data_IF_109547267617
#
_entry.id   IF_109547267617
#
_cell.length_a   1.000
_cell.length_b   1.000
_cell.length_c   1.000
_cell.angle_alpha   90.00
_cell.angle_beta   90.00
_cell.angle_gamma   90.00
#
_symmetry.space_group_name_H-M   'P 1'
#
loop_
_entity.id
_entity.type
_entity.pdbx_description
1 polymer ?
#
# COMPACT_ATOMS: atom_id res chain seq x y z
N UNK A 1 -1.99 28.32 11.29
CA UNK A 1 -1.76 27.07 10.75
C UNK A 1 -1.99 25.92 11.33
N UNK A 2 -3.82 25.03 10.86
CA UNK A 2 -3.67 24.64 11.56
C UNK A 2 -2.96 22.84 11.17
N UNK A 3 -2.13 22.55 11.83
CA UNK A 3 -1.11 21.40 11.71
C UNK A 3 -1.94 20.17 12.34
N UNK A 4 -3.07 19.74 11.20
CA UNK A 4 -3.57 18.31 12.03
C UNK A 4 -2.38 17.37 11.79
N UNK A 5 -1.81 17.02 12.82
CA UNK A 5 -0.49 15.72 12.68
C UNK A 5 -1.49 14.87 13.38
N UNK A 6 -1.58 14.07 12.71
CA UNK A 6 -2.24 12.78 12.73
C UNK A 6 -1.08 11.68 12.86
N UNK A 7 -1.27 11.53 14.26
CA UNK A 7 -0.29 10.95 15.61
C UNK A 7 -0.26 11.17 16.78
N UNK A 8 -0.69 10.35 17.67
CA UNK A 8 -0.05 9.29 18.32
C UNK A 8 -0.46 8.83 19.27
N UNK A 9 -0.30 7.32 19.55
CA UNK A 9 -0.58 6.37 21.01
C UNK A 9 -1.43 5.90 20.62
N UNK A 10 -2.35 5.57 20.40
CA UNK A 10 -3.65 4.36 20.10
C UNK A 10 -3.25 3.69 18.90
N UNK A 11 -2.45 4.17 17.80
CA UNK A 11 -1.89 3.62 16.74
C UNK A 11 -1.24 2.22 17.51
N UNK A 12 -0.52 2.20 17.85
CA UNK A 12 0.53 0.94 18.15
C UNK A 12 0.04 -0.44 18.23
N UNK A 13 -1.38 -0.47 18.78
CA UNK A 13 -2.39 -1.84 18.96
C UNK A 13 -2.54 -2.20 17.50
N UNK A 14 -3.00 -1.25 16.31
CA UNK A 14 -3.71 -1.74 15.05
C UNK A 14 -2.43 -2.21 14.36
N UNK A 15 -1.11 -1.73 14.78
CA UNK A 15 0.21 -2.47 13.62
C UNK A 15 0.43 -3.86 13.57
N UNK A 16 -0.71 -5.04 13.40
CA UNK A 16 -0.52 -6.36 13.43
C UNK A 16 -1.56 -6.40 11.94
N UNK A 17 -1.89 -5.96 11.66
CA UNK A 17 -1.91 -6.51 10.15
C UNK A 17 -1.78 -4.55 8.98
N UNK A 18 -0.57 -4.92 8.36
CA UNK A 18 -0.42 -4.32 7.33
C UNK A 18 -1.27 -3.86 6.00
N UNK A 19 -1.98 -2.58 6.02
CA UNK A 19 -3.24 -2.36 5.06
C UNK A 19 -2.60 -2.22 3.59
N UNK A 20 -2.91 -2.80 2.50
CA UNK A 20 -1.59 -3.24 1.27
C UNK A 20 -1.80 -1.61 0.50
N UNK A 21 -0.18 -1.64 0.32
CA UNK A 21 0.14 -0.59 0.13
C UNK A 21 -0.30 0.16 -1.40
N UNK A 22 -1.55 -0.60 -2.21
CA UNK A 22 -2.60 -0.11 -3.15
C UNK A 22 -3.72 0.57 -2.92
N UNK A 23 -4.54 0.73 -1.43
CA UNK A 23 -5.45 1.58 -1.10
C UNK A 23 -5.16 3.11 -1.07
N UNK A 24 -3.29 3.18 -0.17
CA UNK A 24 -2.91 3.96 0.33
C UNK A 24 -3.88 5.55 -0.62
N UNK A 25 -3.40 5.46 -1.64
CA UNK A 25 -3.53 7.28 -2.08
C UNK A 25 -5.35 7.73 -2.42
N UNK A 26 -5.81 6.83 -3.00
CA UNK A 26 -7.25 7.20 -2.48
C UNK A 26 -8.12 7.06 -1.02
N UNK A 27 -7.61 6.64 -0.17
CA UNK A 27 -7.48 6.34 1.62
C UNK A 27 -7.05 8.16 1.67
N UNK A 28 -6.20 8.87 1.56
CA UNK A 28 -5.14 10.00 2.01
C UNK A 28 -6.06 10.91 1.52
N UNK A 29 -6.73 11.27 -0.18
CA UNK A 29 -7.64 11.85 -0.85
C UNK A 29 -8.48 11.68 0.03
N UNK A 30 -9.33 10.96 0.70
CA UNK A 30 -10.23 10.76 0.81
C UNK A 30 -10.52 10.99 2.32
N UNK A 31 -9.40 11.22 3.16
CA UNK A 31 -9.49 12.13 4.90
C UNK A 31 -9.19 13.31 4.10
N UNK A 32 -8.06 13.69 3.23
CA UNK A 32 -7.98 15.14 2.85
C UNK A 32 -9.35 15.79 2.55
N UNK A 33 -9.60 15.49 1.63
CA UNK A 33 -11.36 15.85 0.92
C UNK A 33 -12.37 16.41 2.57
N UNK A 34 -11.94 15.01 3.29
CA UNK A 34 -12.98 15.02 4.32
C UNK A 34 -13.18 16.12 5.31
N UNK A 35 -11.55 16.18 5.89
CA UNK A 35 -11.09 16.86 6.54
C UNK A 35 -10.79 18.57 6.64
N UNK A 36 -11.08 18.93 4.72
CA UNK A 36 -11.70 19.99 4.12
C UNK A 36 -13.12 20.57 3.93
N UNK A 37 -14.20 19.47 3.69
CA UNK A 37 -15.35 19.57 3.98
C UNK A 37 -16.00 19.60 5.29
N UNK A 38 -15.43 19.31 6.25
CA UNK A 38 -15.39 19.10 7.51
C UNK A 38 -15.41 20.17 8.53
N UNK A 39 -14.89 21.74 7.47
CA UNK A 39 -14.48 22.66 7.95
C UNK A 39 -15.19 23.86 7.81
N UNK A 40 -16.76 23.64 7.28
CA UNK A 40 -17.63 24.69 7.01
C UNK A 40 -18.88 23.51 7.45
N UNK A 41 -20.26 24.62 7.54
CA UNK A 41 -21.33 23.86 7.72
C UNK A 41 -22.17 23.95 5.99
N UNK A 42 -23.01 23.61 6.26
CA UNK A 42 -24.13 23.18 5.07
C UNK A 42 -24.38 25.33 4.95
N UNK A 43 -24.63 25.96 3.92
CA UNK A 43 -24.80 27.57 3.80
C UNK A 43 -23.30 28.34 4.30
N UNK A 44 -22.88 28.13 4.75
CA UNK A 44 -21.43 28.59 5.19
C UNK A 44 -20.55 29.08 4.16
N UNK A 45 -19.69 30.58 3.47
CA UNK A 45 -19.00 30.87 2.73
C UNK A 45 -17.77 30.01 2.12
N UNK A 46 -17.47 29.57 0.98
CA UNK A 46 -16.21 28.97 1.00
C UNK A 46 -14.90 29.77 0.95
N UNK A 47 -14.92 31.23 1.00
CA UNK A 47 -13.89 31.93 1.65
C UNK A 47 -13.57 31.90 3.52
N UNK A 48 -14.19 30.87 4.36
CA UNK A 48 -13.70 30.58 5.03
C UNK A 48 -13.08 29.19 5.56
N UNK A 49 -12.82 28.54 4.04
CA UNK A 49 -11.62 27.62 4.36
C UNK A 49 -10.60 27.83 4.51
N UNK A 50 -9.89 26.90 5.08
CA UNK A 50 -8.56 27.45 5.34
C UNK A 50 -7.65 26.00 4.87
N UNK A 51 -6.39 26.58 4.10
CA UNK A 51 -6.05 25.50 3.83
C UNK A 51 -5.14 23.89 4.81
N UNK A 52 -5.32 22.82 4.04
CA UNK A 52 -5.60 21.46 4.83
C UNK A 52 -4.44 20.86 4.05
N UNK A 53 -3.48 20.74 5.18
CA UNK A 53 -2.35 19.55 4.38
C UNK A 53 -2.29 18.56 5.37
N UNK A 54 -2.43 17.21 4.83
CA UNK A 54 -2.31 15.96 5.40
C UNK A 54 -0.88 15.69 5.38
N UNK A 55 -0.01 15.19 6.16
CA UNK A 55 1.22 14.51 6.09
C UNK A 55 1.17 12.91 6.80
N UNK A 56 1.78 12.40 5.83
CA UNK A 56 2.11 11.06 6.31
C UNK A 56 3.33 10.46 6.56
N UNK A 57 3.44 9.54 7.30
CA UNK A 57 4.90 9.17 7.81
C UNK A 57 5.19 7.92 7.32
N UNK A 58 5.79 7.49 6.29
CA UNK A 58 5.52 5.75 5.86
C UNK A 58 7.10 5.05 6.59
N UNK A 59 7.32 3.94 6.87
CA UNK A 59 8.10 3.46 7.47
C UNK A 59 8.57 2.66 5.89
N UNK A 60 8.11 2.13 5.06
CA UNK A 60 8.14 1.41 3.84
C UNK A 60 8.32 2.65 2.63
N UNK A 61 9.29 2.48 1.66
CA UNK A 61 9.68 2.29 0.25
C UNK A 61 8.07 2.47 -0.59
N UNK A 62 7.25 3.02 -0.89
CA UNK A 62 6.38 3.05 -1.38
C UNK A 62 6.45 3.90 -3.34
N UNK A 63 7.08 4.82 -3.48
CA UNK A 63 7.45 5.65 -4.32
C UNK A 63 8.61 5.60 -4.86
N UNK A 64 8.05 5.17 -6.54
CA UNK A 64 9.89 4.40 -6.99
C UNK A 64 11.26 5.10 -7.32
N UNK A 65 11.13 6.49 -7.10
CA UNK A 65 12.31 7.50 -7.32
C UNK A 65 13.04 7.28 -6.02
N UNK A 66 14.34 6.41 -6.09
CA UNK A 66 15.62 5.96 -5.29
C UNK A 66 16.06 7.52 -4.57
N UNK A 67 16.13 8.52 -5.25
CA UNK A 67 16.36 9.80 -4.47
C UNK A 67 16.03 10.77 -3.89
N UNK A 68 14.48 10.26 -3.85
CA UNK A 68 13.55 11.01 -3.40
C UNK A 68 12.92 10.63 -2.52
N UNK A 69 12.78 11.00 -0.87
CA UNK A 69 11.86 10.67 0.17
C UNK A 69 10.50 11.17 0.84
N UNK A 70 10.85 12.46 0.34
CA UNK A 70 9.81 13.95 0.37
C UNK A 70 8.95 13.80 -0.82
N UNK A 71 7.66 14.04 -0.63
CA UNK A 71 6.70 13.97 -1.93
C UNK A 71 5.83 14.63 -1.18
N UNK A 72 5.27 15.75 -1.90
CA UNK A 72 4.48 16.80 -2.26
C UNK A 72 3.68 16.79 -3.19
N UNK A 73 2.12 16.48 -3.22
CA UNK A 73 1.23 16.35 -3.90
C UNK A 73 0.14 17.28 -3.91
N UNK A 74 0.00 18.36 -4.78
CA UNK A 74 -1.17 19.25 -4.99
C UNK A 74 -2.05 19.19 -6.55
N UNK A 75 -2.88 19.65 -6.56
CA UNK A 75 -3.79 20.34 -7.31
C UNK A 75 -2.90 20.93 -8.02
N UNK A 76 -2.76 20.34 -9.30
CA UNK A 76 -2.12 21.11 -10.19
C UNK A 76 -2.95 20.54 -12.00
N UNK A 77 -2.30 21.51 -13.06
CA UNK A 77 -2.75 21.52 -14.68
C UNK A 77 -1.75 20.15 -15.04
N UNK A 78 -2.74 19.43 -15.43
CA UNK A 78 -1.65 17.99 -15.80
C UNK A 78 -0.77 18.31 -17.37
N UNK A 79 -1.16 19.57 -18.05
CA UNK A 79 -0.17 19.64 -18.79
C UNK A 79 0.92 21.09 -18.83
N UNK A 80 0.90 21.50 -17.82
CA UNK A 80 1.58 22.57 -17.28
C UNK A 80 1.35 22.09 -15.78
N UNK A 81 2.53 21.63 -15.48
CA UNK A 81 2.54 21.07 -13.96
C UNK A 81 3.03 22.23 -12.87
N UNK A 82 3.30 23.54 -13.66
CA UNK A 82 3.56 24.85 -12.77
C UNK A 82 2.49 25.30 -12.10
N UNK A 83 1.73 25.25 -13.15
CA UNK A 83 0.34 25.79 -12.93
C UNK A 83 -0.24 24.74 -11.58
N UNK A 84 -0.89 25.32 -10.78
CA UNK A 84 -1.54 24.80 -8.98
C UNK A 84 -2.69 25.76 -9.20
N UNK A 85 -3.61 24.81 -8.68
CA UNK A 85 -4.88 25.63 -8.59
C UNK A 85 -5.15 25.70 -6.89
N UNK A 86 -4.72 27.02 -7.03
CA UNK A 86 -4.69 27.23 -5.16
C UNK A 86 -3.71 26.55 -4.27
N UNK A 87 -4.05 26.07 -3.03
CA UNK A 87 -3.01 26.13 -2.00
C UNK A 87 -3.78 25.43 -0.95
N UNK A 88 -5.32 24.74 -1.11
CA UNK A 88 -6.25 24.50 -0.05
C UNK A 88 -5.85 23.09 -0.06
N UNK A 89 -5.63 22.51 -0.54
CA UNK A 89 -4.99 21.09 -0.46
C UNK A 89 -4.03 20.67 -0.81
N UNK A 90 -2.88 20.08 0.19
CA UNK A 90 -1.79 19.68 0.16
C UNK A 90 -1.80 17.96 0.90
N UNK A 91 -0.54 17.18 0.04
CA UNK A 91 -0.52 16.10 0.51
C UNK A 91 0.39 15.21 0.75
N UNK A 92 1.75 15.28 1.88
CA UNK A 92 2.47 15.28 1.85
C UNK A 92 3.19 14.09 2.44
N UNK A 93 4.43 13.55 1.93
CA UNK A 93 4.58 11.61 2.18
C UNK A 93 6.04 12.03 2.23
N UNK A 94 6.43 11.45 3.82
CA UNK A 94 8.04 11.01 3.69
C UNK A 94 8.17 9.61 4.23
N UNK A 95 9.13 9.02 3.26
CA UNK A 95 9.49 7.87 3.54
C UNK A 95 10.57 7.74 4.50
N UNK A 96 9.88 7.72 5.52
CA UNK A 96 11.08 7.66 6.98
C UNK A 96 12.50 7.09 6.65
N UNK A 97 12.26 5.54 6.35
CA UNK A 97 14.27 4.66 6.64
C UNK A 97 14.42 5.17 5.31
N UNK A 98 13.83 5.43 3.70
CA UNK A 98 14.27 5.98 3.08
C UNK A 98 15.31 7.67 2.80
N UNK A 99 14.23 8.61 3.58
CA UNK A 99 15.06 9.79 4.07
C UNK A 99 16.12 9.89 5.33
N UNK A 100 16.00 8.71 5.81
CA UNK A 100 17.24 9.10 6.97
C UNK A 100 18.23 8.04 6.14
N UNK A 101 18.09 7.50 5.10
CA UNK A 101 19.41 6.67 4.28
C UNK A 101 20.21 7.54 3.57
N UNK A 102 18.89 8.23 2.99
CA UNK A 102 19.46 9.75 1.79
C UNK A 102 20.42 10.47 2.73
N UNK A 103 19.69 11.04 3.80
CA UNK A 103 20.55 12.11 4.54
C UNK A 103 20.11 13.49 4.07
N UNK A 104 19.47 13.68 3.02
CA UNK A 104 19.29 14.99 2.42
C UNK A 104 18.27 15.77 2.61
N UNK A 105 17.47 15.53 3.43
CA UNK A 105 16.84 16.32 3.89
C UNK A 105 17.24 17.51 5.03
N UNK A 106 16.15 18.91 5.17
CA UNK A 106 16.67 19.75 5.69
C UNK A 106 16.71 19.67 7.13
N UNK A 107 17.68 20.28 8.60
CA UNK A 107 18.17 19.86 9.38
C UNK A 107 16.82 19.76 10.08
N UNK A 108 16.28 20.27 10.41
CA UNK A 108 14.55 19.95 11.27
C UNK A 108 13.94 18.74 10.67
N UNK A 109 13.86 18.60 9.45
CA UNK A 109 12.64 17.73 8.85
C UNK A 109 13.91 16.36 9.22
N UNK A 110 15.22 16.48 9.38
CA UNK A 110 16.09 14.79 9.71
C UNK A 110 15.65 14.82 10.85
N UNK A 111 15.64 15.71 11.61
CA UNK A 111 15.55 15.71 13.52
C UNK A 111 14.39 15.10 13.46
N UNK A 112 13.18 15.46 12.87
CA UNK A 112 11.75 14.56 12.95
C UNK A 112 11.76 13.28 12.44
N UNK A 113 12.12 12.94 11.78
CA UNK A 113 12.57 11.78 10.99
C UNK A 113 13.23 10.97 11.92
N UNK A 114 14.19 11.43 12.51
CA UNK A 114 15.34 10.45 13.13
C UNK A 114 14.27 10.42 14.73
N UNK A 115 13.47 11.59 15.21
CA UNK A 115 12.21 11.55 16.60
C UNK A 115 11.72 10.42 15.73
N UNK A 116 10.87 9.84 14.94
CA UNK A 116 9.71 9.40 14.18
C UNK A 116 9.94 7.65 14.50
N UNK A 117 11.37 7.49 14.03
CA UNK A 117 12.16 6.49 13.77
C UNK A 117 12.56 5.41 14.65
N UNK A 118 12.84 6.33 15.45
CA UNK A 118 13.63 6.12 17.21
C UNK A 118 13.33 6.29 18.13
N UNK A 119 12.03 6.43 18.08
CA UNK A 119 11.39 7.27 19.23
C UNK A 119 11.23 6.19 20.72
N UNK A 120 12.03 5.07 20.56
CA UNK A 120 11.99 4.18 21.63
C UNK A 120 13.30 3.82 21.67
N UNK A 121 14.47 4.52 21.37
CA UNK A 121 15.89 4.55 21.31
C UNK A 121 16.57 5.40 22.40
N UNK A 122 16.38 5.35 23.96
CA UNK A 122 16.78 6.93 24.38
C UNK A 122 18.20 7.31 23.91
N UNK A 123 19.18 6.90 23.34
CA UNK A 123 20.46 7.28 23.04
C UNK A 123 20.26 8.50 21.90
N UNK A 124 19.97 7.48 20.99
CA UNK A 124 19.51 7.88 19.91
C UNK A 124 18.46 9.45 20.15
N UNK A 125 17.62 9.35 20.72
CA UNK A 125 16.82 10.27 21.30
C UNK A 125 17.05 11.72 21.86
N UNK A 126 18.23 11.17 22.66
CA UNK A 126 19.39 12.14 23.60
C UNK A 126 20.17 12.77 22.20
N UNK A 127 20.26 12.43 21.40
CA UNK A 127 21.04 13.07 20.41
C UNK A 127 20.68 14.44 19.48
N UNK A 128 19.01 14.13 19.59
CA UNK A 128 18.36 14.94 18.56
C UNK A 128 18.14 16.49 19.47
N UNK A 129 18.94 17.48 18.67
CA UNK A 129 19.45 18.85 19.65
C UNK A 129 18.21 19.65 19.52
N UNK A 130 17.12 19.52 18.01
CA UNK A 130 16.40 20.38 17.29
C UNK A 130 15.17 20.58 18.19
N UNK A 131 15.18 21.79 19.03
CA UNK A 131 14.30 22.34 20.30
C UNK A 131 12.41 22.24 19.78
N UNK A 132 11.86 22.41 18.66
CA UNK A 132 10.98 21.79 18.61
C UNK A 132 10.34 20.66 18.68
N UNK A 133 11.10 19.76 18.48
CA UNK A 133 10.81 18.06 18.13
C UNK A 133 10.77 18.11 20.08
N UNK A 134 11.39 18.51 21.05
CA UNK A 134 11.46 18.23 22.47
C UNK A 134 10.16 19.03 23.00
N UNK A 135 10.16 20.41 22.48
CA UNK A 135 8.89 20.88 22.79
C UNK A 135 7.46 20.17 22.34
N UNK A 136 7.19 19.79 21.41
CA UNK A 136 6.52 18.43 20.88
C UNK A 136 6.18 17.22 21.30
N UNK A 137 7.01 16.65 22.14
CA UNK A 137 7.36 15.38 22.74
C UNK A 137 6.76 15.86 24.31
N UNK A 138 7.42 16.97 24.58
CA UNK A 138 6.69 17.75 25.75
C UNK A 138 5.06 17.28 25.98
N UNK A 139 5.05 18.16 25.25
CA UNK A 139 3.02 18.84 24.54
C UNK A 139 2.30 17.34 24.53
N UNK A 140 2.90 16.25 23.73
CA UNK A 140 2.33 15.16 23.65
C UNK A 140 1.77 14.55 24.66
N UNK A 141 2.79 14.51 25.69
CA UNK A 141 2.88 14.21 27.26
C UNK A 141 1.66 14.47 28.12
N UNK A 142 1.18 15.57 27.81
CA UNK A 142 0.27 17.00 28.05
C UNK A 142 -1.00 16.22 27.20
N UNK A 143 -1.00 16.65 25.77
CA UNK A 143 -2.13 16.26 25.38
C UNK A 143 -2.64 14.36 25.35
N UNK A 144 -2.12 14.05 25.65
CA UNK A 144 -2.67 12.31 25.83
C UNK A 144 -3.62 12.32 27.18
N UNK A 145 -3.93 13.49 27.77
CA UNK A 145 -4.65 13.13 28.93
C UNK A 145 -5.81 14.88 28.80
N UNK A 146 -5.92 15.34 27.70
CA UNK A 146 -7.09 16.27 27.47
C UNK A 146 -7.57 16.75 26.19
N UNK A 147 -7.22 15.86 25.20
CA UNK A 147 -8.53 16.00 23.92
C UNK A 147 -8.96 14.88 23.19
N UNK A 148 -10.20 14.38 23.66
CA UNK A 148 -10.66 13.36 23.60
C UNK A 148 -11.70 13.05 23.41
N UNK A 149 -12.64 14.00 23.00
CA UNK A 149 -14.02 12.99 22.54
C UNK A 149 -13.91 12.94 20.89
N UNK A 150 -14.15 14.45 20.27
CA UNK A 150 -14.57 14.15 18.46
C UNK A 150 -13.14 13.57 17.44
N UNK A 151 -11.70 13.47 18.58
CA UNK A 151 -11.05 13.20 17.90
C UNK A 151 -10.65 11.24 17.76
N UNK A 152 -11.07 10.83 19.22
CA UNK A 152 -11.45 9.93 19.02
C UNK A 152 -12.75 9.15 18.42
N UNK A 153 -13.86 10.07 18.28
CA UNK A 153 -14.51 9.49 17.37
C UNK A 153 -14.25 9.20 15.92
N UNK A 154 -13.57 11.01 15.07
CA UNK A 154 -12.90 10.52 14.18
C UNK A 154 -11.60 9.43 13.68
N UNK A 155 -11.07 9.05 14.87
CA UNK A 155 -10.21 7.81 14.71
C UNK A 155 -10.66 6.83 14.55
N UNK A 156 -11.88 6.00 15.38
CA UNK A 156 -12.88 4.80 15.30
C UNK A 156 -13.44 5.01 14.29
N UNK A 157 -13.83 5.60 12.99
CA UNK A 157 -14.31 5.99 11.88
C UNK A 157 -13.15 5.38 11.05
N UNK A 158 -11.95 6.32 11.37
CA UNK A 158 -10.97 5.32 10.44
C UNK A 158 -10.60 4.40 10.47
N UNK A 159 -10.38 3.55 11.79
CA UNK A 159 -9.90 2.33 12.05
C UNK A 159 -11.22 1.19 11.44
N UNK A 160 -12.57 1.49 11.70
CA UNK A 160 -13.19 1.05 10.86
C UNK A 160 -13.43 0.69 9.62
N UNK A 161 -13.00 1.63 9.05
CA UNK A 161 -12.85 1.98 7.75
C UNK A 161 -11.73 1.37 6.86
N UNK A 162 -10.76 0.98 7.79
CA UNK A 162 -9.26 0.98 7.34
C UNK A 162 -9.44 -0.62 7.56
N UNK A 163 -10.10 -1.51 8.34
CA UNK A 163 -10.16 -2.95 8.98
C UNK A 163 -11.09 -3.34 7.68
N UNK A 164 -12.04 -2.43 7.50
CA UNK A 164 -13.09 -3.36 5.89
C UNK A 164 -12.32 -2.56 4.70
N UNK A 165 -11.42 -1.72 4.80
CA UNK A 165 -10.60 -2.19 3.49
C UNK A 165 -9.24 -3.20 3.23
N UNK A 166 -9.02 -3.54 4.08
CA UNK A 166 -7.71 -4.46 4.93
C UNK A 166 -8.74 -5.53 4.69
N UNK A 167 -10.23 -6.09 4.98
CA UNK A 167 -10.61 -7.59 4.53
C UNK A 167 -11.03 -7.44 3.27
N UNK A 168 -11.35 -6.32 2.38
CA UNK A 168 -12.32 -6.21 1.01
C UNK A 168 -10.64 -6.58 0.24
N UNK A 169 -9.79 -6.02 0.29
CA UNK A 169 -8.70 -6.30 0.08
C UNK A 169 -8.24 -7.98 -0.41
N UNK A 170 -8.05 -8.14 0.81
CA UNK A 170 -7.56 -9.90 1.38
C UNK A 170 -9.14 -11.05 0.36
N UNK A 171 -9.69 -10.39 0.76
CA UNK A 171 -10.62 -11.08 0.04
C UNK A 171 -10.86 -11.31 -1.18
N UNK A 172 -10.82 -10.08 -2.24
CA UNK A 172 -10.66 -9.76 -3.73
C UNK A 172 -9.19 -10.56 -3.77
N UNK A 173 -8.30 -10.58 -3.32
CA UNK A 173 -7.00 -11.31 -3.77
C UNK A 173 -6.91 -12.38 -3.54
N UNK A 174 -7.51 -13.26 -2.47
CA UNK A 174 -7.52 -14.62 -1.95
C UNK A 174 -8.71 -15.27 -3.23
N UNK A 175 -9.90 -14.34 -3.80
CA UNK A 175 -10.51 -14.94 -5.03
C UNK A 175 -9.76 -15.24 -5.89
N UNK A 176 -8.84 -13.99 -6.42
CA UNK A 176 -8.07 -13.65 -7.78
C UNK A 176 -6.83 -15.05 -7.60
N UNK A 177 -6.29 -15.32 -6.60
CA UNK A 177 -5.54 -16.27 -6.54
C UNK A 177 -5.98 -17.58 -6.80
N UNK A 178 -7.17 -17.58 -5.98
CA UNK A 178 -7.98 -19.18 -5.97
C UNK A 178 -8.93 -19.58 -7.17
N UNK A 179 -9.05 -18.57 -8.30
CA UNK A 179 -9.79 -18.70 -9.29
C UNK A 179 -8.53 -19.07 -10.36
N UNK A 180 -7.51 -18.60 -10.03
CA UNK A 180 -6.27 -18.98 -11.18
C UNK A 180 -5.53 -20.23 -10.74
N UNK A 181 -5.48 -20.47 -9.65
CA UNK A 181 -5.21 -22.07 -9.08
C UNK A 181 -6.55 -22.79 -9.53
N UNK A 182 -7.74 -22.79 -9.55
CA UNK A 182 -8.64 -23.43 -9.72
C UNK A 182 -8.76 -23.93 -11.39
N UNK A 183 -8.62 -22.83 -12.30
CA UNK A 183 -8.27 -23.05 -13.48
C UNK A 183 -7.22 -23.85 -13.67
N UNK A 184 -6.13 -23.57 -13.35
CA UNK A 184 -4.86 -24.41 -13.58
C UNK A 184 -4.91 -25.66 -13.20
N UNK A 185 -5.26 -26.44 -11.92
CA UNK A 185 -5.60 -27.48 -11.72
C UNK A 185 -6.75 -28.15 -12.50
N UNK A 186 -7.89 -27.13 -12.99
CA UNK A 186 -8.81 -27.76 -13.85
C UNK A 186 -8.14 -28.32 -15.11
N UNK A 187 -7.25 -27.18 -15.73
CA UNK A 187 -6.59 -27.63 -16.99
C UNK A 187 -5.62 -28.76 -17.12
N UNK A 188 -4.86 -28.93 -15.77
CA UNK A 188 -4.21 -30.11 -15.57
C UNK A 188 -4.58 -31.41 -15.50
N UNK A 189 -5.69 -30.86 -15.15
CA UNK A 189 -6.73 -32.49 -14.85
C UNK A 189 -7.09 -33.10 -16.45
N UNK A 190 -7.97 -31.92 -16.98
CA UNK A 190 -8.22 -32.05 -18.28
C UNK A 190 -7.29 -32.69 -19.46
N UNK A 191 -6.27 -32.37 -19.21
CA UNK A 191 -4.90 -32.58 -20.17
C UNK A 191 -4.73 -34.08 -19.49
N UNK A 192 -4.85 -34.47 -18.63
CA UNK A 192 -4.07 -35.48 -17.85
C UNK A 192 -5.07 -36.97 -18.41
N UNK A 193 -6.44 -36.44 -18.30
CA UNK A 193 -7.28 -37.55 -18.88
C UNK A 193 -7.69 -37.59 -20.34
N UNK A 194 -7.26 -36.61 -20.57
CA UNK A 194 -7.10 -36.74 -21.87
C UNK A 194 -5.77 -37.43 -22.92
N UNK A 195 -4.77 -37.32 -21.97
CA UNK A 195 -3.68 -38.13 -22.19
C UNK A 195 -3.66 -39.54 -21.55
N UNK A 196 -4.81 -39.99 -20.42
CA UNK A 196 -5.08 -41.39 -19.86
C UNK A 196 -5.90 -41.73 -21.10
N UNK A 197 -6.71 -41.04 -22.15
CA UNK A 197 -7.85 -41.66 -23.19
C UNK A 197 -6.86 -41.78 -24.17
N UNK A 198 -5.63 -41.42 -24.83
CA UNK A 198 -5.16 -41.01 -26.05
C UNK A 198 -3.70 -42.35 -25.58
N UNK A 199 -2.95 -42.25 -24.27
CA UNK A 199 -2.01 -43.49 -24.51
C UNK A 199 -2.24 -44.42 -23.08
N UNK A 200 -3.06 -44.33 -22.34
CA UNK A 200 -3.34 -45.33 -21.72
C UNK A 200 -2.21 -44.56 -20.24
N UNK A 201 -2.85 -45.45 -18.85
CA UNK A 201 -1.92 -45.32 -18.05
C UNK A 201 -0.50 -44.77 -17.44
N UNK A 202 -0.65 -42.85 -17.55
CA UNK A 202 0.00 -42.61 -17.46
C UNK A 202 1.37 -42.64 -15.88
N UNK A 203 2.74 -42.78 -16.65
CA UNK A 203 3.49 -42.49 -15.41
C UNK A 203 3.09 -41.97 -13.96
N UNK A 204 3.47 -41.90 -13.00
CA UNK A 204 3.24 -40.91 -11.87
C UNK A 204 4.47 -39.12 -12.20
N UNK A 205 5.69 -39.85 -12.12
CA UNK A 205 6.55 -38.47 -12.99
C UNK A 205 5.77 -37.55 -14.26
N UNK A 206 4.60 -38.00 -15.23
CA UNK A 206 3.91 -37.45 -16.14
C UNK A 206 3.04 -36.75 -15.25
N UNK A 207 2.38 -37.20 -14.37
CA UNK A 207 0.94 -36.56 -13.63
C UNK A 207 1.35 -35.18 -12.05
N UNK A 208 2.84 -35.49 -12.02
CA UNK A 208 3.41 -34.82 -10.84
C UNK A 208 3.86 -33.46 -12.39
N UNK A 209 4.37 -33.49 -13.71
CA UNK A 209 5.18 -32.64 -14.21
C UNK A 209 3.46 -31.96 -14.77
N UNK A 210 2.25 -32.60 -14.78
CA UNK A 210 1.46 -31.54 -15.20
C UNK A 210 0.77 -30.65 -14.08
N UNK A 211 1.09 -31.01 -12.93
CA UNK A 211 0.17 -30.31 -11.76
C UNK A 211 1.38 -29.03 -11.29
N UNK A 212 2.78 -29.40 -11.49
CA UNK A 212 3.10 -28.15 -11.80
C UNK A 212 3.99 -27.23 -13.04
N UNK A 213 2.99 -27.70 -13.50
CA UNK A 213 2.88 -26.72 -15.06
C UNK A 213 1.82 -25.37 -14.55
N UNK A 214 3.20 -24.48 -16.33
CA UNK A 214 2.34 -23.18 -15.88
C UNK A 214 1.33 -23.12 -17.06
N UNK A 215 0.19 -21.95 -17.09
CA UNK A 215 -0.56 -21.95 -18.17
C UNK A 215 -0.15 -21.94 -19.34
N UNK A 216 1.14 -21.64 -19.59
CA UNK A 216 1.49 -21.49 -20.95
C UNK A 216 2.01 -23.37 -21.76
N UNK A 217 2.43 -24.18 -20.36
CA UNK A 217 2.73 -25.11 -20.72
C UNK A 217 1.63 -26.25 -20.76
N UNK A 218 0.80 -25.96 -20.33
CA UNK A 218 -0.54 -26.49 -20.56
C UNK A 218 -1.52 -26.58 -21.53
N UNK A 219 -1.28 -25.46 -22.02
CA UNK A 219 -1.96 -24.62 -23.78
C UNK A 219 -0.84 -25.44 -24.71
N UNK A 220 0.07 -24.94 -24.49
CA UNK A 220 1.03 -25.84 -25.41
C UNK A 220 0.97 -27.26 -25.77
N UNK A 221 0.75 -28.12 -24.51
CA UNK A 221 0.74 -29.71 -24.50
C UNK A 221 -0.65 -30.10 -24.81
N UNK A 222 -1.28 -28.74 -24.91
CA UNK A 222 -2.71 -29.69 -24.93
C UNK A 222 -3.30 -29.27 -26.61
N UNK A 223 -2.47 -28.41 -27.49
CA UNK A 223 -2.31 -28.26 -28.95
C UNK A 223 -1.40 -29.57 -29.47
N UNK A 224 -0.23 -29.68 -28.96
CA UNK A 224 0.66 -30.59 -29.55
C UNK A 224 -0.16 -32.33 -29.06
N UNK A 225 -1.30 -32.15 -28.35
CA UNK A 225 -1.66 -33.30 -27.88
C UNK A 225 -2.67 -33.80 -29.38
N UNK A 226 -3.01 -32.94 -30.09
CA UNK A 226 -3.83 -32.98 -31.54
C UNK A 226 -3.19 -33.91 -32.58
N UNK A 227 -1.40 -33.90 -32.60
CA UNK A 227 -1.37 -34.31 -33.68
C UNK A 227 -0.21 -35.45 -33.03
N UNK A 228 0.84 -35.20 -31.87
CA UNK A 228 1.23 -36.14 -30.99
C UNK A 228 1.03 -37.89 -31.28
N UNK A 229 1.80 -38.60 -31.97
CA UNK A 229 1.70 -40.26 -32.11
C UNK A 229 2.42 -40.62 -30.83
N UNK A 230 2.62 -39.99 -29.72
CA UNK A 230 3.48 -40.86 -28.53
C UNK A 230 3.40 -39.24 -27.27
N UNK A 231 3.52 -40.33 -26.23
CA UNK A 231 3.85 -39.29 -25.01
C UNK A 231 4.58 -37.89 -24.70
N UNK A 232 5.84 -38.41 -25.36
CA UNK A 232 6.92 -37.63 -25.54
C UNK A 232 7.21 -36.60 -26.62
N UNK A 233 6.12 -36.66 -27.86
CA UNK A 233 6.28 -35.61 -28.71
C UNK A 233 4.60 -34.39 -27.72
N UNK A 234 3.97 -34.56 -27.03
CA UNK A 234 3.57 -33.86 -26.49
C UNK A 234 3.90 -32.99 -25.67
N UNK A 235 5.02 -32.81 -25.12
CA UNK A 235 5.61 -32.16 -23.99
C UNK A 235 6.69 -31.63 -24.76
N UNK A 236 7.03 -31.82 -26.21
CA UNK A 236 7.96 -30.66 -27.01
C UNK A 236 7.92 -29.24 -26.54
N UNK A 237 8.96 -28.18 -26.51
CA UNK A 237 8.58 -26.75 -26.26
C UNK A 237 7.89 -26.65 -27.45
N UNK A 238 7.26 -25.67 -27.73
CA UNK A 238 6.06 -25.34 -28.67
C UNK A 238 7.30 -24.31 -29.68
N UNK A 239 7.06 -24.66 -30.94
CA UNK A 239 7.84 -24.04 -31.80
C UNK A 239 7.32 -22.28 -31.78
N UNK A 240 8.19 -22.14 -32.02
CA UNK A 240 7.47 -20.38 -31.52
C UNK A 240 7.20 -20.17 -33.10
N UNK A 241 6.29 -19.45 -32.79
CA UNK A 241 5.92 -18.70 -34.34
C UNK A 241 5.50 -17.15 -34.03
#
# INVERSE_FOLDING_TARGET
>A
MLVRAVGTRHALRCFRNPCPATHRPARSAYYLARALSGQIERGHDYLALKPTIAIHFLVQDLLGDPGQADWRFELRDQRQPAVRLGETLQLHIIELRKAERLGRLPPALSAWVACLQHAQEEARMKDITHEPVHEALGRLKVLTMDEDARWRAFAREKAIADEAAALAYATRTGMEQGLEKGRLEGEARLLENLLSRKFGALPDATRERLRAATAAQLETWALNLLEAGTLGEVFRPGASA
#
